data_IF_122308869096
#
_entry.id   IF_122308869096
#
_cell.length_a   1.000
_cell.length_b   1.000
_cell.length_c   1.000
_cell.angle_alpha   90.00
_cell.angle_beta   90.00
_cell.angle_gamma   90.00
#
_symmetry.space_group_name_H-M   'P 1'
#
loop_
_entity.id
_entity.type
_entity.pdbx_description
1 polymer ?
#
# COMPACT_ATOMS: atom_id res chain seq x y z
N UNK A 1 -9.18 -42.20 -13.20
CA UNK A 1 -10.48 -42.21 -12.99
C UNK A 1 -10.22 -40.86 -11.88
N UNK A 2 -9.91 -41.38 -10.67
CA UNK A 2 -10.04 -40.55 -9.38
C UNK A 2 -8.83 -39.38 -9.79
N UNK A 3 -7.67 -39.44 -9.98
CA UNK A 3 -6.78 -38.45 -10.34
C UNK A 3 -7.47 -36.96 -11.50
N UNK A 4 -8.66 -37.96 -12.41
CA UNK A 4 -8.97 -37.00 -13.79
C UNK A 4 -10.15 -35.89 -13.09
N UNK A 5 -10.60 -36.55 -11.77
CA UNK A 5 -11.71 -35.65 -10.93
C UNK A 5 -11.40 -34.56 -10.37
N UNK A 6 -10.39 -35.14 -9.52
CA UNK A 6 -9.65 -34.35 -8.77
C UNK A 6 -9.12 -32.95 -9.49
N UNK A 7 -8.44 -33.41 -10.28
CA UNK A 7 -8.13 -32.09 -11.46
C UNK A 7 -8.91 -31.53 -12.06
N UNK A 8 -10.45 -31.65 -12.36
CA UNK A 8 -11.58 -31.18 -12.91
C UNK A 8 -12.18 -30.16 -11.61
N UNK A 9 -12.60 -30.88 -10.68
CA UNK A 9 -12.96 -30.34 -9.81
C UNK A 9 -11.84 -29.00 -9.33
N UNK A 10 -10.57 -29.39 -8.90
CA UNK A 10 -9.78 -28.42 -8.25
C UNK A 10 -9.73 -26.78 -9.86
N UNK A 11 -9.92 -27.25 -11.10
CA UNK A 11 -9.82 -26.00 -12.46
C UNK A 11 -11.39 -25.44 -11.94
N UNK A 12 -12.59 -26.04 -11.83
CA UNK A 12 -13.60 -25.40 -11.65
C UNK A 12 -13.57 -24.45 -10.36
N UNK A 13 -13.34 -24.93 -9.55
CA UNK A 13 -13.24 -24.35 -8.14
C UNK A 13 -12.02 -23.01 -8.63
N UNK A 14 -10.79 -23.52 -9.07
CA UNK A 14 -10.19 -22.06 -9.83
C UNK A 14 -10.61 -21.16 -10.20
N UNK A 15 -11.37 -21.23 -11.67
CA UNK A 15 -12.03 -20.04 -12.41
C UNK A 15 -13.24 -19.86 -11.18
N UNK A 16 -13.72 -20.46 -10.71
CA UNK A 16 -14.96 -20.02 -9.94
C UNK A 16 -14.56 -18.79 -8.74
N UNK A 17 -13.25 -19.33 -8.66
CA UNK A 17 -12.52 -18.35 -7.58
C UNK A 17 -11.72 -16.53 -8.22
N UNK A 18 -11.27 -17.14 -9.08
CA UNK A 18 -10.57 -16.10 -10.19
C UNK A 18 -12.02 -14.90 -10.69
N UNK A 19 -13.11 -15.58 -11.28
CA UNK A 19 -14.10 -14.69 -12.01
C UNK A 19 -15.02 -14.39 -10.21
N UNK A 20 -15.12 -14.51 -9.02
CA UNK A 20 -15.53 -14.20 -7.58
C UNK A 20 -14.57 -12.98 -7.51
N UNK A 21 -13.43 -12.96 -7.75
CA UNK A 21 -12.30 -12.22 -7.11
C UNK A 21 -12.50 -11.10 -8.25
N UNK A 22 -12.22 -11.34 -9.46
CA UNK A 22 -12.47 -10.37 -10.39
C UNK A 22 -13.81 -9.22 -10.51
N UNK A 23 -14.89 -9.98 -10.33
CA UNK A 23 -16.32 -9.57 -9.77
C UNK A 23 -16.43 -8.69 -8.70
N UNK A 24 -15.26 -8.65 -7.81
CA UNK A 24 -15.28 -7.24 -6.58
C UNK A 24 -13.93 -6.64 -7.09
N UNK A 25 -12.95 -6.90 -7.23
CA UNK A 25 -11.94 -5.77 -7.80
C UNK A 25 -11.99 -5.04 -8.32
N UNK A 26 -12.93 -5.86 -9.58
CA UNK A 26 -12.88 -4.97 -10.75
C UNK A 26 -13.51 -3.69 -10.54
N UNK A 27 -14.42 -3.87 -10.25
CA UNK A 27 -15.74 -2.50 -10.31
C UNK A 27 -14.99 -1.59 -8.86
N UNK A 28 -13.98 -1.96 -7.97
CA UNK A 28 -13.47 -1.26 -6.74
C UNK A 28 -12.31 -0.77 -7.82
N UNK A 29 -11.45 -0.99 -8.69
CA UNK A 29 -10.40 -0.74 -8.97
C UNK A 29 -11.35 0.66 -9.98
N UNK A 30 -12.16 0.52 -10.15
CA UNK A 30 -13.03 1.62 -10.80
C UNK A 30 -13.48 2.95 -10.43
N UNK A 31 -14.27 2.38 -9.30
CA UNK A 31 -14.14 3.33 -8.15
C UNK A 31 -13.38 4.43 -7.65
N UNK A 32 -11.72 3.34 -7.36
CA UNK A 32 -10.56 4.13 -7.20
C UNK A 32 -9.96 4.39 -8.33
N UNK A 33 -10.61 4.50 -9.15
CA UNK A 33 -9.84 5.36 -10.44
C UNK A 33 -10.88 7.03 -10.55
N UNK A 34 -12.26 6.85 -10.52
CA UNK A 34 -12.67 8.14 -10.11
C UNK A 34 -12.23 8.90 -8.78
N UNK A 35 -12.19 8.20 -7.75
CA UNK A 35 -11.82 8.62 -6.64
C UNK A 35 -10.44 9.52 -6.87
N UNK A 36 -9.57 9.02 -7.30
CA UNK A 36 -8.65 9.48 -8.20
C UNK A 36 -8.44 11.27 -8.67
N UNK A 37 -9.23 11.01 -9.59
CA UNK A 37 -9.75 12.08 -10.77
C UNK A 37 -10.28 12.80 -10.45
N UNK A 38 -11.03 12.63 -9.03
CA UNK A 38 -12.03 13.80 -8.49
C UNK A 38 -10.80 14.59 -7.24
N UNK A 39 -9.16 14.25 -7.54
CA UNK A 39 -8.31 14.57 -6.60
C UNK A 39 -9.21 14.75 -5.16
N UNK A 40 -9.67 13.46 -4.76
CA UNK A 40 -10.04 13.29 -3.02
C UNK A 40 -8.83 12.57 -1.91
N UNK A 41 -7.86 12.12 -3.01
CA UNK A 41 -6.58 12.05 -2.43
C UNK A 41 -5.86 13.26 -1.47
N UNK A 42 -5.86 14.80 -1.65
CA UNK A 42 -5.36 15.46 -1.60
C UNK A 42 -6.19 15.66 -0.17
N UNK A 43 -7.22 15.57 0.08
CA UNK A 43 -8.44 16.09 1.43
C UNK A 43 -8.49 15.08 2.41
N UNK A 44 -7.71 13.37 2.05
CA UNK A 44 -7.78 12.66 2.63
C UNK A 44 -6.14 12.41 3.39
N UNK A 45 -5.38 13.00 3.10
CA UNK A 45 -3.82 13.22 3.46
C UNK A 45 -3.67 13.78 4.98
N UNK A 46 -4.74 13.81 5.75
CA UNK A 46 -5.04 14.26 7.57
C UNK A 46 -5.18 13.41 7.79
N UNK A 47 -5.53 11.75 7.40
CA UNK A 47 -5.80 10.65 7.78
C UNK A 47 -4.59 10.05 8.05
N UNK A 48 -2.92 10.80 6.94
CA UNK A 48 -2.17 10.02 7.17
C UNK A 48 -0.79 10.59 7.58
N UNK A 49 -1.43 12.21 8.49
CA UNK A 49 -0.19 13.01 9.20
C UNK A 49 -0.21 12.19 10.12
N UNK A 50 -0.61 11.69 11.31
CA UNK A 50 -0.26 11.56 11.99
C UNK A 50 0.59 9.68 12.09
N UNK A 51 0.77 9.10 10.82
CA UNK A 51 1.56 8.40 10.93
C UNK A 51 3.03 8.58 10.51
N UNK A 52 3.02 9.88 9.78
CA UNK A 52 3.96 10.88 9.20
C UNK A 52 5.19 11.64 10.08
N UNK A 53 4.09 11.66 11.54
CA UNK A 53 4.61 12.14 12.91
C UNK A 53 5.24 11.18 13.37
N UNK A 54 4.64 10.42 13.57
CA UNK A 54 4.80 9.07 14.26
C UNK A 54 6.16 8.63 13.92
N UNK A 55 6.54 8.25 12.49
CA UNK A 55 7.56 7.66 12.04
C UNK A 55 8.66 9.07 11.75
N UNK A 56 8.41 10.06 12.23
CA UNK A 56 9.67 11.10 12.04
C UNK A 56 9.71 11.60 10.79
N UNK A 57 8.95 11.45 9.49
CA UNK A 57 8.51 11.55 8.33
C UNK A 57 8.44 13.02 7.77
N UNK A 58 9.04 14.07 7.11
CA UNK A 58 8.95 15.11 6.27
C UNK A 58 7.39 15.05 5.53
N UNK A 59 6.85 16.26 5.75
CA UNK A 59 5.55 16.82 5.13
C UNK A 59 5.34 16.04 3.44
N UNK A 60 6.59 16.04 2.91
CA UNK A 60 6.63 15.62 1.45
C UNK A 60 6.09 14.03 1.53
N UNK A 61 6.39 13.24 2.71
CA UNK A 61 6.26 11.46 2.58
C UNK A 61 4.64 11.75 2.44
N UNK A 62 3.58 12.55 3.60
CA UNK A 62 2.25 12.34 3.47
C UNK A 62 1.34 12.15 1.84
N UNK A 63 1.87 12.55 0.68
CA UNK A 63 1.08 12.29 -0.15
C UNK A 63 1.32 10.85 -0.64
N UNK A 64 2.55 10.51 -0.85
CA UNK A 64 3.07 9.29 -1.51
C UNK A 64 2.29 8.12 -0.31
N UNK A 65 2.32 8.25 1.12
CA UNK A 65 1.95 7.12 2.20
C UNK A 65 0.54 7.24 1.95
N UNK A 66 -0.36 8.52 1.92
CA UNK A 66 -1.97 8.61 1.25
C UNK A 66 -1.98 8.23 0.12
N UNK A 67 -1.35 7.85 -1.05
CA UNK A 67 -1.83 7.32 -2.21
C UNK A 67 -1.67 5.96 -1.91
N UNK A 68 -0.31 5.47 -1.62
CA UNK A 68 0.20 4.01 -1.34
C UNK A 68 -0.85 3.09 -0.41
N UNK A 69 -1.17 3.64 0.52
CA UNK A 69 -2.07 3.33 1.41
C UNK A 69 -3.54 2.91 1.06
N UNK A 70 -3.89 4.04 0.38
CA UNK A 70 -5.35 3.91 -0.20
C UNK A 70 -5.54 3.20 -1.72
N UNK A 71 -4.57 3.65 -2.51
CA UNK A 71 -4.72 2.97 -4.10
C UNK A 71 -3.67 2.31 -4.25
N UNK A 72 -3.25 1.66 -3.07
CA UNK A 72 -1.89 0.27 -3.45
C UNK A 72 -0.60 0.62 -3.83
N UNK A 73 0.13 0.04 -4.07
CA UNK A 73 1.96 0.09 -3.36
C UNK A 73 2.18 0.74 -4.81
N UNK A 74 1.67 0.29 -6.42
CA UNK A 74 2.14 1.12 -7.74
C UNK A 74 2.04 2.20 -7.80
N UNK A 75 0.75 3.07 -7.45
CA UNK A 75 0.44 3.87 -7.40
C UNK A 75 1.26 5.21 -6.84
N UNK A 76 1.11 4.40 -4.90
CA UNK A 76 2.22 5.00 -4.19
C UNK A 76 3.43 4.96 -4.16
N UNK A 77 4.14 4.23 -4.85
CA UNK A 77 5.83 4.45 -5.45
C UNK A 77 5.58 5.13 -6.98
N UNK A 78 4.75 4.97 -7.55
CA UNK A 78 4.71 6.29 -8.41
C UNK A 78 4.54 7.56 -8.03
N UNK A 79 4.19 7.78 -7.54
CA UNK A 79 4.02 9.09 -6.23
C UNK A 79 5.64 9.31 -5.73
N UNK A 80 5.99 8.58 -5.15
CA UNK A 80 6.94 8.31 -4.28
C UNK A 80 8.59 9.22 -4.89
N UNK A 81 8.17 8.07 -6.20
CA UNK A 81 9.60 8.46 -6.97
C UNK A 81 9.32 9.84 -7.58
N UNK A 82 8.69 10.43 -7.93
CA UNK A 82 8.36 11.66 -8.29
C UNK A 82 8.74 12.51 -7.11
N UNK A 83 8.01 12.25 -6.19
CA UNK A 83 8.59 13.23 -5.24
C UNK A 83 10.17 13.19 -4.42
N UNK A 84 10.92 11.82 -4.83
CA UNK A 84 12.30 11.48 -4.86
C UNK A 84 13.08 12.97 -5.78
N UNK A 85 12.17 12.42 -7.21
CA UNK A 85 13.17 13.48 -7.90
C UNK A 85 12.99 14.85 -8.16
N UNK A 86 11.87 15.62 -7.25
CA UNK A 86 11.87 16.45 -7.52
C UNK A 86 12.85 16.95 -5.79
N UNK A 87 13.33 15.98 -5.32
CA UNK A 87 14.39 16.44 -4.63
C UNK A 87 13.78 16.60 -2.88
N UNK A 88 12.27 16.61 -2.94
CA UNK A 88 11.48 17.43 -1.91
C UNK A 88 11.74 16.18 -0.55
N UNK A 89 12.37 14.82 -1.17
CA UNK A 89 12.04 13.82 0.04
C UNK A 89 13.36 13.64 0.70
N UNK A 90 13.77 13.10 1.71
CA UNK A 90 15.23 12.39 2.27
C UNK A 90 15.37 10.80 1.70
N UNK A 91 16.40 10.10 1.82
CA UNK A 91 16.34 8.88 1.57
C UNK A 91 16.16 8.00 2.77
N UNK A 92 16.16 9.17 3.70
CA UNK A 92 16.04 7.82 5.43
C UNK A 92 14.46 8.08 5.42
N UNK A 93 13.19 9.08 4.78
CA UNK A 93 11.71 9.42 4.43
C UNK A 93 11.76 8.16 3.07
N UNK A 94 12.37 8.26 2.15
CA UNK A 94 12.07 7.19 0.60
C UNK A 94 12.15 6.12 1.40
N UNK A 95 12.84 5.45 2.39
CA UNK A 95 13.44 3.81 2.82
C UNK A 95 12.38 3.66 3.67
N UNK A 96 12.13 4.62 5.02
CA UNK A 96 11.17 3.91 5.49
C UNK A 96 9.43 4.03 5.34
N UNK A 97 9.04 4.63 4.03
CA UNK A 97 7.95 4.89 3.17
C UNK A 97 8.00 3.58 2.37
N UNK A 98 8.98 3.35 2.09
CA UNK A 98 8.73 2.25 1.01
C UNK A 98 8.74 0.85 1.91
N UNK A 99 9.83 0.85 3.11
CA UNK A 99 9.33 -0.46 4.80
C UNK A 99 7.86 -0.23 4.83
N UNK A 100 7.36 0.39 5.37
CA UNK A 100 5.73 0.70 5.68
C UNK A 100 4.55 0.60 4.59
N UNK A 101 4.90 0.84 3.52
CA UNK A 101 4.13 0.41 2.33
C UNK A 101 4.55 -0.75 1.69
N UNK A 102 5.33 -1.58 1.99
CA UNK A 102 5.58 -2.63 1.42
C UNK A 102 5.13 -3.87 2.28
N UNK A 103 4.76 -3.54 3.43
CA UNK A 103 3.29 -4.36 5.00
C UNK A 103 2.10 -3.55 4.81
N UNK A 104 1.92 -2.44 4.52
CA UNK A 104 0.57 -1.77 4.72
C UNK A 104 0.36 -0.54 3.41
N UNK A 105 0.04 -1.12 2.42
CA UNK A 105 -0.64 -0.59 0.89
C UNK A 105 -2.19 -0.72 0.92
N UNK A 106 -2.37 -0.16 0.10
CA UNK A 106 -3.75 -1.01 -0.78
C UNK A 106 -4.90 -1.07 0.31
N UNK A 107 -4.91 -0.55 1.39
CA UNK A 107 -5.77 -1.24 2.37
C UNK A 107 -7.57 -0.83 2.34
N UNK A 108 -7.95 -0.27 1.58
CA UNK A 108 -9.42 0.12 0.89
C UNK A 108 -9.63 -1.39 -0.02
N UNK A 109 -8.86 -1.53 -1.02
CA UNK A 109 -8.62 -2.96 -2.06
C UNK A 109 -8.96 -3.76 -1.39
N UNK A 110 -7.94 -4.38 -0.89
CA UNK A 110 -7.29 -5.68 -0.32
C UNK A 110 -8.49 -6.66 1.17
N UNK A 111 -8.97 -5.05 1.92
CA UNK A 111 -9.76 -5.37 2.83
C UNK A 111 -10.97 -5.55 2.12
N UNK A 112 -11.64 -4.59 1.16
CA UNK A 112 -12.66 -5.26 0.50
C UNK A 112 -12.71 -6.64 -0.03
N UNK A 113 -11.47 -7.08 -1.10
CA UNK A 113 -11.55 -8.32 -1.82
C UNK A 113 -11.68 -9.23 -0.05
N UNK A 114 -10.85 -8.94 0.84
CA UNK A 114 -10.83 -10.19 2.05
C UNK A 114 -11.84 -10.02 2.77
N UNK A 115 -12.65 -8.91 2.75
CA UNK A 115 -13.77 -9.17 3.91
C UNK A 115 -15.36 -9.79 2.41
N UNK A 116 -15.10 -10.06 1.41
CA UNK A 116 -16.08 -10.78 0.71
C UNK A 116 -15.55 -12.21 0.47
N UNK A 117 -14.57 -12.39 1.15
CA UNK A 117 -13.94 -13.61 1.53
C UNK A 117 -14.75 -14.32 2.82
N UNK A 118 -15.37 -13.78 3.38
CA UNK A 118 -15.87 -13.40 5.24
C UNK A 118 -14.81 -13.33 6.19
N UNK A 119 -13.61 -13.21 5.84
CA UNK A 119 -12.51 -12.39 6.67
C UNK A 119 -12.63 -11.00 7.32
N UNK A 120 -12.74 -11.30 8.77
CA UNK A 120 -12.86 -10.04 9.37
C UNK A 120 -11.91 -8.91 9.13
N UNK A 121 -12.30 -7.43 8.10
CA UNK A 121 -11.65 -6.68 7.81
C UNK A 121 -10.75 -6.10 8.71
N UNK A 122 -11.25 -5.61 9.73
CA UNK A 122 -11.15 -4.94 10.72
C UNK A 122 -9.72 -6.13 11.59
N UNK A 123 -9.84 -6.60 11.63
CA UNK A 123 -8.37 -7.63 12.32
C UNK A 123 -7.59 -7.43 11.43
N UNK A 124 -8.15 -8.09 10.11
CA UNK A 124 -6.59 -7.73 8.80
C UNK A 124 -6.17 -6.62 8.75
N UNK A 125 -6.61 -5.66 8.71
CA UNK A 125 -6.05 -3.67 8.81
C UNK A 125 -5.62 -3.40 10.12
N UNK A 126 -6.10 -3.57 11.24
CA UNK A 126 -5.23 -3.60 12.15
C UNK A 126 -3.75 -4.79 12.65
N UNK A 127 -4.16 -5.73 12.57
CA UNK A 127 -2.68 -6.57 12.34
C UNK A 127 -1.69 -5.91 11.39
N UNK A 128 -2.40 -5.67 10.12
CA UNK A 128 -1.15 -5.28 8.93
C UNK A 128 -0.70 -3.77 9.39
N UNK A 129 -1.37 -2.90 10.09
CA UNK A 129 -0.85 -1.87 10.36
C UNK A 129 -0.19 -1.86 11.41
N UNK A 130 -0.96 -2.80 12.46
CA UNK A 130 0.45 -2.69 13.40
C UNK A 130 1.51 -3.19 13.20
N UNK A 131 2.01 -4.20 12.35
CA UNK A 131 3.50 -5.10 12.29
C UNK A 131 3.81 -4.03 11.12
N UNK A 132 3.42 -2.83 10.46
CA UNK A 132 3.89 -2.16 9.30
C UNK A 132 4.53 -1.58 10.11
N UNK A 133 3.50 -0.62 11.02
CA UNK A 133 4.32 0.44 12.02
C UNK A 133 5.47 0.12 12.75
N UNK A 134 4.80 -1.35 13.95
CA UNK A 134 6.04 -1.98 14.78
C UNK A 134 7.51 -2.02 13.65
N UNK A 135 7.32 -2.79 12.68
CA UNK A 135 8.56 -2.99 11.92
C UNK A 135 8.92 -1.30 11.30
N UNK A 136 8.68 -0.64 10.89
CA UNK A 136 8.75 0.82 10.50
C UNK A 136 9.58 1.22 11.69
N UNK A 137 9.17 1.46 12.98
CA UNK A 137 10.00 2.16 13.84
C UNK A 137 11.27 1.41 14.71
N UNK A 138 10.68 -0.03 14.11
CA UNK A 138 12.14 -0.86 14.69
C UNK A 138 13.28 -0.36 13.30
N UNK A 139 13.00 -0.50 12.06
CA UNK A 139 13.90 -0.40 11.50
C UNK A 139 14.41 1.59 11.67
N UNK A 140 13.51 2.53 11.70
CA UNK A 140 13.79 3.91 11.94
C UNK A 140 14.91 4.10 13.04
N UNK A 141 14.50 3.37 14.26
CA UNK A 141 15.74 3.47 15.17
C UNK A 141 16.70 2.76 15.13
N UNK A 142 17.13 1.49 14.26
CA UNK A 142 18.30 0.88 14.37
C UNK A 142 19.18 1.04 13.20
N UNK A 143 18.50 1.45 12.07
CA UNK A 143 18.88 1.84 10.91
C UNK A 143 19.42 3.20 10.14
N UNK A 144 18.63 3.73 10.53
CA UNK A 144 19.32 5.06 9.55
C UNK A 144 19.47 6.01 10.75
N UNK A 145 20.33 6.15 11.18
CA UNK A 145 21.11 7.68 12.17
C UNK A 145 21.63 8.97 11.11
N UNK A 146 21.80 8.48 10.31
CA UNK A 146 23.04 9.15 9.55
C UNK A 146 21.95 9.37 7.65
N UNK A 147 21.48 10.99 7.53
CA UNK A 147 20.48 11.21 6.51
C UNK A 147 21.77 11.10 5.52
N UNK A 148 22.19 9.62 4.57
CA UNK A 148 22.90 10.03 3.32
C UNK A 148 21.66 11.07 2.35
N UNK A 149 22.64 11.19 1.53
CA UNK A 149 22.14 12.55 0.71
C UNK A 149 21.57 11.48 -0.42
N UNK A 150 20.61 11.82 -1.61
CA UNK A 150 19.73 10.81 -2.31
C UNK A 150 20.92 10.28 -3.58
N UNK A 151 21.01 9.25 -4.04
CA UNK A 151 22.09 9.41 -5.14
C UNK A 151 21.78 10.03 -6.86
N UNK A 152 22.22 10.20 -7.01
CA UNK A 152 21.97 11.17 -8.02
C UNK A 152 21.59 10.17 -9.86
N UNK A 153 21.59 9.14 -9.16
CA UNK A 153 20.93 8.19 -10.47
C UNK A 153 19.50 8.41 -9.91
N UNK A 154 18.72 9.10 -9.34
CA UNK A 154 17.58 8.93 -9.03
C UNK A 154 16.79 10.73 -9.88
N UNK A 155 18.05 11.78 -9.69
CA UNK A 155 17.64 12.52 -10.52
C UNK A 155 17.84 12.91 -11.91
N UNK A 156 17.70 11.68 -12.77
CA UNK A 156 17.07 11.14 -14.44
C UNK A 156 15.97 12.05 -14.94
#
# INVERSE_FOLDING_TARGET
MEALLVLWDGLRASIGAVLQIGLIAIPIMVLIEFAKTYNWIERITFLTKPITRLLNLSEHAILPLTVGLTFGLILGAGVLIQTAREGNISLRDLFLLNVFLSICHGVIEETMVFVALGINGLLLVGLRFSIALLTTLIVARFFYRNPAEIPQVIRG
#
